data_IF_796173932338
#
_entry.id   IF_796173932338
#
_cell.length_a   1.000
_cell.length_b   1.000
_cell.length_c   1.000
_cell.angle_alpha   90.00
_cell.angle_beta   90.00
_cell.angle_gamma   90.00
#
_symmetry.space_group_name_H-M   'P 1'
#
loop_
_entity.id
_entity.type
_entity.pdbx_description
1 polymer ?
#
# COMPACT_ATOMS: atom_id res chain seq x y z
N UNK A 1 12.26 14.33 13.17
CA UNK A 1 12.61 13.33 12.03
C UNK A 1 13.58 12.15 12.43
N UNK A 2 13.16 10.89 11.79
CA UNK A 2 14.17 9.77 11.49
C UNK A 2 15.08 9.91 10.06
N UNK A 3 16.44 10.42 9.90
CA UNK A 3 17.57 10.64 8.83
C UNK A 3 17.45 9.00 8.19
N UNK A 4 17.04 9.16 6.92
CA UNK A 4 17.28 7.73 5.94
C UNK A 4 17.55 8.53 4.87
N UNK A 5 19.34 7.93 5.08
CA UNK A 5 20.41 8.46 4.40
C UNK A 5 20.16 7.38 2.94
N UNK A 6 20.52 8.42 2.15
CA UNK A 6 20.78 7.36 0.43
C UNK A 6 21.81 6.37 0.76
N UNK A 7 21.76 4.98 0.64
CA UNK A 7 22.95 4.07 0.40
C UNK A 7 23.62 3.98 -1.16
N UNK A 8 24.68 5.23 -1.58
CA UNK A 8 24.94 5.26 -2.78
C UNK A 8 25.92 3.84 -3.37
N UNK A 9 25.79 2.89 -2.39
CA UNK A 9 27.14 1.79 -2.78
C UNK A 9 26.02 0.76 -3.27
N UNK A 10 24.40 0.99 -2.72
CA UNK A 10 23.80 -0.08 -3.43
C UNK A 10 22.72 0.42 -4.30
N UNK A 11 22.06 -0.89 -4.68
CA UNK A 11 20.73 -0.24 -6.17
C UNK A 11 19.75 -1.83 -5.50
N UNK A 12 18.34 -1.74 -6.23
CA UNK A 12 17.76 -2.75 -6.62
C UNK A 12 17.55 -2.57 -8.20
N UNK A 13 17.94 -3.68 -8.36
CA UNK A 13 17.85 -4.52 -9.72
C UNK A 13 16.15 -4.58 -10.11
N UNK A 14 15.23 -4.37 -11.03
CA UNK A 14 14.37 -4.93 -11.59
C UNK A 14 15.14 -6.60 -12.63
N UNK A 15 15.34 -7.63 -12.27
CA UNK A 15 15.18 -8.90 -13.03
C UNK A 15 13.88 -9.27 -13.69
N UNK A 16 12.84 -9.74 -13.44
CA UNK A 16 11.70 -10.01 -14.14
C UNK A 16 10.68 -9.01 -14.10
N UNK A 17 9.51 -9.22 -15.05
CA UNK A 17 8.19 -8.38 -15.01
C UNK A 17 7.26 -9.22 -15.32
N UNK A 18 6.24 -9.10 -14.61
CA UNK A 18 5.06 -10.22 -15.41
C UNK A 18 3.57 -9.16 -15.41
N UNK A 19 3.08 -9.25 -16.36
CA UNK A 19 1.49 -8.42 -16.30
C UNK A 19 0.33 -9.18 -14.98
N UNK A 20 -0.39 -8.77 -14.59
CA UNK A 20 -1.44 -9.35 -13.18
C UNK A 20 -2.33 -9.93 -14.55
N UNK A 21 -2.49 -10.89 -14.30
CA UNK A 21 -4.34 -10.84 -15.57
C UNK A 21 -4.64 -12.06 -14.81
N UNK A 22 -6.42 -11.60 -14.54
CA UNK A 22 -6.89 -12.94 -14.15
C UNK A 22 -7.31 -13.96 -15.14
N UNK A 23 -7.26 -15.21 -14.68
CA UNK A 23 -6.86 -16.04 -15.58
C UNK A 23 -8.90 -16.36 -15.86
N UNK A 24 -9.77 -15.77 -15.60
CA UNK A 24 -11.18 -15.95 -16.04
C UNK A 24 -11.54 -15.01 -16.79
N UNK A 25 -10.40 -14.05 -17.19
CA UNK A 25 -10.50 -12.99 -18.12
C UNK A 25 -11.45 -11.90 -17.12
N UNK A 26 -12.58 -10.75 -18.18
CA UNK A 26 -12.96 -10.02 -17.26
C UNK A 26 -14.77 -10.73 -16.97
N UNK A 27 -15.14 -10.26 -15.95
CA UNK A 27 -16.78 -10.91 -15.54
C UNK A 27 -17.45 -9.46 -15.21
N UNK A 28 -18.38 -9.29 -16.50
CA UNK A 28 -19.46 -8.32 -16.33
C UNK A 28 -20.17 -8.23 -15.29
N UNK A 29 -21.08 -9.48 -15.42
CA UNK A 29 -21.98 -9.41 -13.83
C UNK A 29 -21.33 -9.08 -12.66
N UNK A 30 -20.30 -9.67 -12.47
CA UNK A 30 -19.49 -9.05 -11.08
C UNK A 30 -18.70 -7.26 -11.38
N UNK A 31 -18.88 -6.91 -12.52
CA UNK A 31 -18.26 -5.70 -12.80
C UNK A 31 -16.99 -5.79 -12.47
N UNK A 32 -16.12 -6.89 -12.79
CA UNK A 32 -14.69 -7.75 -12.58
C UNK A 32 -14.11 -7.08 -13.90
N UNK A 33 -12.79 -6.22 -14.02
CA UNK A 33 -11.73 -5.87 -15.02
C UNK A 33 -11.09 -7.49 -15.61
N UNK A 34 -10.50 -7.39 -16.57
CA UNK A 34 -9.99 -8.59 -16.92
C UNK A 34 -8.83 -9.04 -16.59
N UNK A 35 -7.50 -7.97 -16.09
CA UNK A 35 -6.59 -7.79 -15.22
C UNK A 35 -6.42 -6.77 -13.87
N UNK A 36 -6.02 -7.06 -13.12
CA UNK A 36 -5.39 -6.05 -11.80
C UNK A 36 -5.55 -4.74 -12.19
N UNK A 37 -5.99 -3.81 -11.88
CA UNK A 37 -5.85 -2.39 -12.59
C UNK A 37 -5.22 -1.67 -11.59
N UNK A 38 -5.04 -1.32 -10.49
CA UNK A 38 -4.74 -0.76 -9.58
C UNK A 38 -4.10 -2.17 -8.60
N UNK A 39 -2.45 -1.70 -8.34
CA UNK A 39 -1.93 -2.70 -7.01
C UNK A 39 -1.33 -2.20 -6.17
N UNK A 40 -2.11 -2.01 -5.54
CA UNK A 40 -2.31 -0.37 -4.08
C UNK A 40 -0.85 -1.31 -2.92
N UNK A 41 -1.49 -2.23 -2.67
CA UNK A 41 -0.44 -3.36 -1.73
C UNK A 41 -0.52 -4.52 -1.92
N UNK A 42 0.60 -5.31 -1.71
CA UNK A 42 1.02 -6.64 -2.06
C UNK A 42 1.76 -7.08 -0.34
N UNK A 43 0.69 -8.41 -0.67
CA UNK A 43 1.10 -8.67 0.83
C UNK A 43 0.96 -10.36 0.78
N UNK A 44 1.98 -11.10 1.54
CA UNK A 44 1.88 -12.66 1.71
C UNK A 44 1.02 -12.89 2.85
N UNK A 45 -0.09 -13.87 1.99
CA UNK A 45 -1.33 -14.16 2.67
C UNK A 45 -1.24 -15.57 2.84
N UNK A 46 -1.06 -16.41 3.85
CA UNK A 46 -0.79 -18.00 3.81
C UNK A 46 0.26 -18.59 3.17
N UNK A 47 -0.10 -19.14 2.14
CA UNK A 47 0.75 -20.18 0.70
C UNK A 47 0.69 -19.15 -0.22
N UNK A 48 -0.10 -18.18 -0.33
CA UNK A 48 -0.61 -17.40 -1.33
C UNK A 48 -0.29 -15.94 -1.37
N UNK A 49 0.23 -15.41 -2.95
CA UNK A 49 0.67 -13.75 -2.64
C UNK A 49 -0.84 -12.92 -2.89
N UNK A 50 -1.08 -11.90 -2.17
CA UNK A 50 -1.96 -11.84 -2.47
C UNK A 50 -1.90 -9.87 -2.83
N UNK A 51 -2.29 -9.24 -4.07
CA UNK A 51 -2.38 -7.91 -4.85
C UNK A 51 -3.66 -7.79 -4.09
N UNK A 52 -3.95 -6.16 -3.41
CA UNK A 52 -5.28 -5.21 -3.02
C UNK A 52 -5.28 -3.98 -4.50
N UNK A 53 -6.57 -3.96 -4.77
CA UNK A 53 -6.80 -2.77 -5.79
C UNK A 53 -7.68 -1.51 -5.24
N UNK A 54 -6.96 -0.68 -4.89
CA UNK A 54 -8.32 0.72 -4.37
C UNK A 54 -9.28 0.98 -5.45
N UNK A 55 -9.16 0.68 -6.78
CA UNK A 55 -9.72 1.53 -7.74
C UNK A 55 -10.83 0.24 -8.51
N UNK A 56 -10.62 -0.77 -7.82
CA UNK A 56 -11.92 -2.30 -7.81
C UNK A 56 -12.05 -3.14 -6.57
N UNK A 57 -13.21 -3.69 -6.41
CA UNK A 57 -13.26 -4.00 -5.01
C UNK A 57 -13.21 -5.28 -5.28
N UNK A 58 -11.61 -5.92 -5.65
CA UNK A 58 -11.44 -7.06 -5.52
C UNK A 58 -9.83 -7.13 -4.61
N UNK A 59 -9.82 -8.61 -4.31
CA UNK A 59 -8.36 -9.05 -4.47
C UNK A 59 -7.68 -9.78 -5.08
N UNK A 60 -6.46 -9.71 -5.73
CA UNK A 60 -5.81 -11.19 -6.83
C UNK A 60 -4.75 -11.74 -5.78
N UNK A 61 -5.41 -12.83 -6.01
CA UNK A 61 -4.18 -14.04 -5.11
C UNK A 61 -3.41 -14.43 -6.55
N UNK A 62 -2.06 -14.29 -6.86
CA UNK A 62 -0.98 -14.27 -7.78
C UNK A 62 0.14 -15.74 -8.08
N UNK A 63 -0.61 -15.82 -8.48
CA UNK A 63 0.97 -16.83 -9.42
C UNK A 63 2.25 -15.68 -9.35
N UNK A 64 3.16 -15.61 -8.81
CA UNK A 64 4.41 -14.83 -8.91
C UNK A 64 4.84 -15.32 -10.44
N UNK A 65 5.15 -16.42 -10.74
CA UNK A 65 5.78 -16.42 -12.16
C UNK A 65 5.12 -16.58 -13.21
N UNK A 66 3.96 -16.60 -13.33
CA UNK A 66 3.29 -16.11 -13.93
C UNK A 66 2.65 -14.97 -13.92
N UNK A 67 2.46 -13.98 -13.47
CA UNK A 67 1.25 -13.01 -13.42
C UNK A 67 -0.40 -13.38 -13.69
N UNK A 68 -0.59 -14.98 -13.26
CA UNK A 68 -2.04 -15.31 -13.32
C UNK A 68 -2.51 -14.93 -11.83
N UNK A 69 -3.32 -14.86 -12.31
CA UNK A 69 -4.35 -14.14 -10.45
C UNK A 69 -5.81 -14.89 -10.63
N UNK A 70 -6.49 -14.77 -9.49
CA UNK A 70 -7.79 -15.50 -9.29
C UNK A 70 -8.33 -14.54 -8.58
N UNK A 71 -9.53 -13.88 -8.27
CA UNK A 71 -10.11 -12.98 -7.52
C UNK A 71 -10.76 -13.52 -6.58
N UNK A 72 -10.61 -12.60 -5.54
CA UNK A 72 -11.89 -12.62 -3.71
C UNK A 72 -12.54 -11.19 -4.55
N UNK A 73 -13.71 -11.47 -4.35
CA UNK A 73 -15.24 -10.67 -4.48
C UNK A 73 -15.15 -9.56 -3.23
N UNK A 74 -14.85 -8.34 -2.98
CA UNK A 74 -14.99 -7.37 -2.16
C UNK A 74 -16.35 -7.19 -2.01
N UNK A 75 -17.21 -6.79 -0.64
CA UNK A 75 -18.66 -5.94 -1.26
C UNK A 75 -18.25 -4.86 -2.22
N UNK A 76 -19.74 -5.01 -2.68
CA UNK A 76 -20.01 -3.57 -4.07
C UNK A 76 -20.17 -2.28 -3.12
N UNK A 77 -19.94 -1.30 -3.85
CA UNK A 77 -20.33 -0.11 -3.36
C UNK A 77 -21.88 -0.10 -3.87
N UNK A 78 -22.09 1.27 -2.91
CA UNK A 78 -23.22 1.26 -2.75
C UNK A 78 -24.90 1.31 -4.17
N UNK A 79 -24.10 1.59 -5.34
CA UNK A 79 -24.49 1.45 -6.76
C UNK A 79 -24.27 0.67 -7.02
N UNK A 80 -24.08 -0.87 -6.01
CA UNK A 80 -23.75 -2.11 -6.49
C UNK A 80 -22.60 -2.38 -7.75
N UNK A 81 -21.54 -1.31 -8.26
CA UNK A 81 -20.52 -1.38 -8.69
C UNK A 81 -19.38 -1.55 -8.10
N UNK A 82 -17.76 -2.59 -8.79
CA UNK A 82 -17.29 -2.87 -8.25
C UNK A 82 -15.80 -1.98 -8.92
N UNK A 83 -16.18 -1.32 -10.25
CA UNK A 83 -15.09 -0.45 -10.54
C UNK A 83 -14.97 0.97 -10.24
N UNK A 84 -14.29 1.55 -10.19
CA UNK A 84 -14.25 2.69 -9.48
C UNK A 84 -12.93 4.20 -10.42
N UNK A 85 -13.48 5.00 -11.11
CA UNK A 85 -12.65 5.59 -12.15
C UNK A 85 -13.31 6.37 -12.65
N UNK A 86 -12.67 7.53 -12.92
CA UNK A 86 -13.43 8.86 -13.63
C UNK A 86 -14.18 8.92 -14.30
N UNK A 87 -13.77 8.04 -15.82
CA UNK A 87 -14.82 8.14 -16.87
C UNK A 87 -16.27 7.51 -16.49
N UNK A 88 -16.36 6.79 -15.23
CA UNK A 88 -17.71 6.39 -14.24
C UNK A 88 -17.99 7.30 -13.43
N UNK A 89 -17.81 8.27 -12.98
CA UNK A 89 -17.68 9.16 -11.89
C UNK A 89 -18.30 9.35 -10.73
N UNK A 90 -17.76 7.80 -10.21
CA UNK A 90 -17.47 7.27 -8.92
C UNK A 90 -16.44 6.92 -8.18
N UNK A 91 -16.04 7.71 -8.76
CA UNK A 91 -14.16 7.85 -7.53
C UNK A 91 -14.51 8.12 -6.34
N UNK A 92 -15.37 8.94 -5.92
CA UNK A 92 -15.68 8.89 -4.47
C UNK A 92 -16.10 7.63 -3.53
N UNK A 93 -16.60 6.82 -4.56
CA UNK A 93 -17.49 5.78 -3.58
C UNK A 93 -15.95 4.51 -3.85
N UNK A 94 -14.93 5.21 -3.71
CA UNK A 94 -14.02 4.26 -3.55
C UNK A 94 -13.77 3.69 -2.09
N UNK A 95 -13.05 2.40 -1.63
CA UNK A 95 -12.54 2.22 -0.55
C UNK A 95 -11.50 2.44 -0.33
N UNK A 96 -10.56 2.91 -1.35
CA UNK A 96 -8.96 3.55 -0.86
C UNK A 96 -8.17 2.68 -0.63
N UNK A 97 -8.40 1.05 -0.75
CA UNK A 97 -7.84 0.00 0.05
C UNK A 97 -6.12 -0.02 -0.53
N UNK A 98 -5.34 0.66 0.53
CA UNK A 98 -3.88 1.19 -0.39
C UNK A 98 -2.65 0.14 1.17
N UNK A 99 -2.97 -0.58 1.39
CA UNK A 99 -2.20 -1.24 2.29
C UNK A 99 -3.01 -2.23 2.86
N UNK A 100 -2.52 -3.51 3.52
CA UNK A 100 -2.52 -4.75 3.55
C UNK A 100 -1.35 -5.72 4.01
N UNK A 101 -2.14 -6.68 5.01
CA UNK A 101 -1.46 -7.07 5.58
C UNK A 101 -1.95 -8.88 6.13
N UNK A 102 -1.29 -9.50 6.81
CA UNK A 102 -2.18 -10.83 7.09
C UNK A 102 -2.17 -10.85 8.53
N UNK A 103 -3.47 -10.97 8.98
CA UNK A 103 -3.67 -11.09 10.66
C UNK A 103 -4.43 -12.73 10.55
N UNK A 104 -3.50 -13.80 11.12
CA UNK A 104 -3.89 -15.03 11.32
C UNK A 104 -4.36 -15.42 9.81
N UNK A 105 -5.18 -16.18 9.51
CA UNK A 105 -5.69 -16.67 8.49
C UNK A 105 -6.63 -15.73 7.28
N UNK A 106 -6.56 -14.46 7.88
CA UNK A 106 -7.25 -13.14 7.30
C UNK A 106 -6.41 -12.37 6.67
N UNK A 107 -6.77 -11.85 5.27
CA UNK A 107 -5.97 -10.61 4.74
C UNK A 107 -6.95 -9.58 5.16
N UNK A 108 -6.01 -8.45 5.69
CA UNK A 108 -6.66 -7.17 5.95
C UNK A 108 -6.18 -6.31 5.42
N UNK A 109 -7.29 -5.74 4.55
CA UNK A 109 -6.83 -4.59 3.79
C UNK A 109 -7.26 -3.35 4.36
N UNK A 110 -6.54 -2.12 4.68
CA UNK A 110 -7.37 -1.06 4.91
C UNK A 110 -6.96 0.34 4.21
N UNK A 111 -8.16 1.20 4.11
CA UNK A 111 -8.42 2.15 3.29
C UNK A 111 -7.57 3.45 3.81
N UNK A 112 -7.05 4.58 3.28
CA UNK A 112 -6.62 5.92 3.17
C UNK A 112 -7.86 7.12 3.56
N UNK A 113 -7.55 7.67 4.81
CA UNK A 113 -8.32 8.29 5.57
C UNK A 113 -8.67 9.88 4.62
N UNK A 114 -8.92 9.62 3.38
CA UNK A 114 -8.98 11.25 2.78
C UNK A 114 -10.33 12.23 2.89
N UNK A 115 -11.08 11.65 3.71
CA UNK A 115 -11.95 12.49 5.03
C UNK A 115 -12.93 12.23 4.24
N UNK A 116 -13.37 10.87 3.70
CA UNK A 116 -14.39 9.94 3.42
C UNK A 116 -14.81 8.94 4.32
N UNK A 117 -15.85 8.88 5.03
CA UNK A 117 -16.40 7.61 5.51
C UNK A 117 -16.40 6.59 5.26
N UNK A 118 -16.27 6.07 3.89
CA UNK A 118 -16.35 5.14 3.00
C UNK A 118 -15.00 4.17 3.10
N UNK A 119 -13.90 5.27 3.33
CA UNK A 119 -12.40 4.82 3.54
C UNK A 119 -11.97 4.67 4.63
N UNK A 120 -12.52 4.42 5.40
CA UNK A 120 -12.27 4.61 7.02
C UNK A 120 -12.82 3.44 7.72
N UNK A 121 -12.42 2.09 6.64
CA UNK A 121 -12.49 0.59 7.03
C UNK A 121 -11.58 -0.32 6.65
N UNK A 122 -11.73 -1.22 7.07
CA UNK A 122 -11.13 -2.83 7.04
C UNK A 122 -12.02 -3.59 6.28
N UNK A 123 -11.25 -3.71 5.05
CA UNK A 123 -12.04 -5.19 4.16
C UNK A 123 -11.10 -6.42 4.77
N UNK A 124 -11.86 -7.17 5.63
CA UNK A 124 -11.63 -8.80 5.81
C UNK A 124 -11.68 -9.49 5.01
N UNK A 125 -10.51 -10.19 4.43
CA UNK A 125 -10.88 -11.22 3.61
C UNK A 125 -10.13 -12.73 4.03
N UNK A 126 -11.11 -14.02 4.04
CA UNK A 126 -10.73 -14.80 4.50
C UNK A 126 -11.31 -15.97 3.25
N UNK A 127 -11.03 -17.14 3.33
CA UNK A 127 -11.57 -18.34 2.38
C UNK A 127 -12.96 -18.77 2.09
N UNK A 128 -13.74 -18.17 2.66
CA UNK A 128 -15.13 -18.11 2.69
C UNK A 128 -15.93 -16.91 2.22
N UNK A 129 -15.36 -15.73 2.25
CA UNK A 129 -15.77 -14.36 1.42
C UNK A 129 -14.55 -13.38 2.22
N UNK A 130 -15.18 -11.91 1.93
CA UNK A 130 -15.41 -11.07 2.69
C UNK A 130 -15.63 -10.00 2.88
N UNK A 131 -15.93 -9.66 4.15
CA UNK A 131 -16.58 -8.10 4.96
C UNK A 131 -16.00 -7.06 4.95
N UNK A 132 -16.90 -6.35 5.23
CA UNK A 132 -16.35 -4.58 5.32
C UNK A 132 -16.76 -4.21 6.69
N UNK A 133 -15.53 -4.00 7.86
CA UNK A 133 -15.48 -3.32 9.08
C UNK A 133 -15.57 -1.86 9.36
N UNK A 134 -15.97 -1.23 9.44
CA UNK A 134 -16.37 0.33 9.60
C UNK A 134 -15.11 0.74 11.27
N UNK A 135 -14.19 1.40 10.58
CA UNK A 135 -13.18 1.45 11.98
C UNK A 135 -12.98 3.18 11.99
N UNK A 136 -14.10 3.97 12.32
CA UNK A 136 -14.14 5.37 12.66
C UNK A 136 -13.20 5.87 13.62
N UNK A 137 -12.87 4.96 14.94
CA UNK A 137 -12.60 5.06 15.77
C UNK A 137 -11.02 4.98 16.04
N UNK A 138 -10.59 4.23 14.90
CA UNK A 138 -9.19 4.27 14.42
C UNK A 138 -8.72 5.16 13.59
N UNK A 139 -9.36 5.58 12.85
CA UNK A 139 -8.36 6.48 12.04
C UNK A 139 -8.79 8.00 13.26
N UNK A 140 -9.88 7.90 14.07
CA UNK A 140 -9.90 9.25 14.70
C UNK A 140 -8.70 9.31 15.83
N UNK A 141 -7.62 8.14 16.29
CA UNK A 141 -6.86 7.93 16.54
C UNK A 141 -5.56 7.75 15.69
N UNK A 142 -5.33 7.56 14.28
CA UNK A 142 -4.04 7.62 13.63
C UNK A 142 -4.22 9.31 13.36
N UNK A 143 -5.34 10.21 13.49
CA UNK A 143 -5.28 11.60 13.16
C UNK A 143 -4.98 12.19 14.32
N UNK A 144 -3.00 12.39 14.55
CA UNK A 144 -2.60 13.03 15.18
C UNK A 144 -2.15 14.35 14.75
N UNK A 145 -1.80 15.36 15.67
CA UNK A 145 -0.86 16.69 15.05
C UNK A 145 0.10 16.90 14.98
N UNK A 146 1.05 15.54 15.31
CA UNK A 146 2.43 15.50 14.90
C UNK A 146 3.02 15.26 13.32
N UNK A 147 1.59 14.51 12.52
CA UNK A 147 1.76 14.43 11.29
C UNK A 147 0.90 15.61 10.44
N UNK A 148 1.09 16.75 11.14
CA UNK A 148 -0.01 18.19 10.75
C UNK A 148 -0.98 18.13 10.00
N UNK A 149 -1.81 18.74 9.71
CA UNK A 149 -3.02 19.31 9.74
C UNK A 149 -3.99 18.78 8.53
N UNK A 150 -3.23 17.70 7.66
CA UNK A 150 -3.81 17.06 6.59
C UNK A 150 -4.39 15.90 6.53
N UNK A 151 -4.70 14.98 5.85
CA UNK A 151 -5.85 13.85 6.27
C UNK A 151 -4.53 12.31 6.37
N UNK A 152 -4.74 10.95 7.41
CA UNK A 152 -4.07 10.50 7.41
C UNK A 152 -3.97 10.00 5.61
N UNK A 153 -2.93 9.88 5.13
CA UNK A 153 -2.37 8.62 4.20
C UNK A 153 -1.62 7.39 4.34
N UNK A 154 -2.77 5.88 4.36
CA UNK A 154 -2.35 4.92 4.76
C UNK A 154 -1.48 3.76 3.56
N UNK A 155 -0.48 4.18 3.50
CA UNK A 155 0.24 3.65 1.86
C UNK A 155 0.94 2.30 2.54
N UNK A 156 1.25 1.76 3.51
CA UNK A 156 2.22 0.67 4.11
C UNK A 156 1.64 -0.05 5.20
N UNK A 157 1.46 -0.76 5.48
CA UNK A 157 1.66 -2.02 6.24
C UNK A 157 2.62 -3.29 6.54
N UNK A 158 2.95 -3.42 7.84
CA UNK A 158 3.74 -4.67 7.74
C UNK A 158 3.30 -4.69 9.46
N UNK A 159 3.63 -6.47 9.78
CA UNK A 159 3.31 -7.37 10.81
C UNK A 159 4.59 -7.51 11.31
N UNK A 160 5.60 -6.97 12.35
CA UNK A 160 6.42 -6.90 12.82
C UNK A 160 6.63 -7.41 14.32
N UNK A 161 7.53 -8.27 14.87
CA UNK A 161 7.50 -8.71 16.69
C UNK A 161 5.97 -8.47 16.94
N UNK A 162 4.89 -8.56 16.75
CA UNK A 162 3.90 -8.85 17.45
C UNK A 162 3.23 -7.25 17.28
N UNK A 163 3.33 -6.90 16.68
CA UNK A 163 2.99 -5.18 16.15
C UNK A 163 2.77 -5.09 14.97
N UNK A 164 1.35 -4.47 14.31
CA UNK A 164 1.18 -3.51 12.87
C UNK A 164 2.23 -2.39 12.77
N UNK A 165 2.59 -2.24 12.08
CA UNK A 165 3.78 -0.98 12.00
C UNK A 165 2.67 -0.88 10.59
N UNK A 166 2.38 0.30 10.66
CA UNK A 166 1.54 1.82 9.81
C UNK A 166 2.35 2.78 8.93
N UNK A 167 2.40 2.74 7.82
CA UNK A 167 2.95 3.91 6.53
C UNK A 167 1.62 4.92 6.40
N UNK A 168 2.38 6.22 6.87
CA UNK A 168 1.89 7.23 6.34
C UNK A 168 2.58 7.88 5.49
N UNK A 169 1.96 7.97 4.07
CA UNK A 169 2.94 8.94 2.80
C UNK A 169 2.29 9.97 3.47
N UNK A 170 3.63 11.19 2.82
CA UNK A 170 3.49 12.36 3.27
C UNK A 170 3.39 13.24 2.04
N UNK A 171 2.90 14.60 2.23
CA UNK A 171 2.65 15.39 0.77
C UNK A 171 1.03 15.38 1.06
N UNK A 172 -0.15 15.46 1.55
CA UNK A 172 -0.92 16.00 1.69
C UNK A 172 -1.32 17.28 2.25
N UNK A 173 -2.13 18.19 2.12
CA UNK A 173 -1.62 19.93 2.92
C UNK A 173 -3.25 20.03 2.94
N UNK A 174 -3.01 20.19 4.50
CA UNK A 174 -4.44 20.39 5.42
C UNK A 174 -4.57 21.85 5.08
N UNK A 175 -5.65 22.45 6.26
CA UNK A 175 -5.78 24.05 5.96
C UNK A 175 -4.85 25.30 6.25
N UNK A 176 -3.64 24.28 7.30
CA UNK A 176 -2.83 25.17 7.60
C UNK A 176 -1.36 25.29 6.44
N UNK A 177 -1.79 24.68 5.48
CA UNK A 177 -0.95 24.51 4.28
C UNK A 177 0.16 23.63 4.60
N UNK A 178 0.46 22.79 5.37
CA UNK A 178 1.66 22.42 6.26
C UNK A 178 1.50 20.92 5.52
N UNK A 179 2.04 20.41 4.50
CA UNK A 179 2.34 19.41 4.04
C UNK A 179 2.48 17.99 4.98
N UNK A 180 1.63 17.16 5.56
CA UNK A 180 2.03 15.80 6.15
C UNK A 180 3.53 15.18 5.76
N UNK A 181 3.99 14.29 6.41
CA UNK A 181 5.29 13.62 6.69
C UNK A 181 5.20 12.31 6.26
N UNK A 182 6.35 11.84 6.12
CA UNK A 182 6.47 10.50 6.27
C UNK A 182 6.14 10.11 7.21
N UNK A 183 5.77 8.87 7.55
CA UNK A 183 5.86 8.44 9.16
C UNK A 183 5.70 6.66 9.11
N UNK A 184 6.19 6.35 10.49
CA UNK A 184 5.93 4.84 10.34
C UNK A 184 5.42 4.65 12.01
N UNK A 185 4.13 4.33 12.00
CA UNK A 185 3.34 4.35 13.31
C UNK A 185 2.98 2.80 14.26
N UNK A 186 3.52 2.46 15.10
CA UNK A 186 3.48 0.95 16.31
C UNK A 186 2.12 1.14 16.66
N UNK A 187 1.40 -0.29 16.06
CA UNK A 187 0.35 -0.37 17.33
C UNK A 187 0.23 -2.23 17.73
N UNK A 188 -0.18 -2.26 18.94
CA UNK A 188 -0.46 -4.13 19.02
C UNK A 188 -1.11 -4.50 18.37
N UNK A 189 -1.06 -6.06 17.88
CA UNK A 189 -1.66 -6.44 16.87
C UNK A 189 -3.05 -7.18 17.62
N UNK A 190 -2.88 -7.15 18.81
CA UNK A 190 -3.90 -8.05 19.41
C UNK A 190 -4.84 -7.03 19.67
N UNK A 191 -4.95 -5.63 20.01
CA UNK A 191 -5.85 -4.67 20.09
C UNK A 191 -6.21 -3.95 18.62
N UNK A 192 -5.74 -4.34 17.58
CA UNK A 192 -6.31 -4.35 16.37
C UNK A 192 -7.21 -5.73 16.05
N UNK A 193 -7.03 -6.64 16.59
CA UNK A 193 -7.78 -7.72 16.46
C UNK A 193 -9.03 -7.76 17.34
N UNK A 194 -9.02 -7.00 18.09
CA UNK A 194 -10.02 -7.08 19.31
C UNK A 194 -11.14 -5.94 18.53
N UNK A 195 -10.58 -5.00 18.33
CA UNK A 195 -11.25 -3.62 17.39
C UNK A 195 -11.81 -3.84 16.45
N UNK A 196 -11.11 -5.24 15.63
CA UNK A 196 -11.93 -5.68 14.09
C UNK A 196 -12.90 -7.02 14.72
N UNK A 197 -12.88 -7.22 16.01
CA UNK A 197 -14.23 -7.85 16.29
C UNK A 197 -15.10 -7.50 17.11
N UNK A 198 -14.85 -6.33 17.61
CA UNK A 198 -15.70 -5.24 18.54
C UNK A 198 -15.39 -4.42 18.01
N UNK A 199 -15.97 -3.34 16.68
CA UNK A 199 -15.29 -2.38 16.61
C UNK A 199 -15.89 -0.84 17.42
N UNK A 200 -16.87 -1.32 18.09
CA UNK A 200 -17.83 -0.56 19.15
C UNK A 200 -17.21 -0.20 20.42
N UNK A 201 -17.32 -1.37 21.16
CA UNK A 201 -16.81 -2.15 22.27
C UNK A 201 -15.66 -2.14 22.60
N UNK A 202 -14.60 -2.26 22.01
CA UNK A 202 -13.11 -2.66 21.94
C UNK A 202 -11.84 -1.14 22.10
N UNK A 203 -11.29 -1.58 23.13
CA UNK A 203 -10.34 -0.33 23.17
C UNK A 203 -9.39 -0.23 21.70
N UNK A 204 -9.50 0.91 21.50
CA UNK A 204 -8.79 2.02 20.65
C UNK A 204 -7.20 1.87 20.55
N UNK A 205 -6.46 0.69 19.84
CA UNK A 205 -5.21 1.01 20.17
C UNK A 205 -4.08 2.28 20.21
N UNK A 206 -3.26 1.98 21.01
CA UNK A 206 -2.31 3.54 21.23
C UNK A 206 -1.37 3.54 19.77
N UNK A 207 -1.66 4.62 19.53
CA UNK A 207 -0.69 4.87 17.86
C UNK A 207 0.44 5.86 18.51
N UNK A 208 1.23 5.74 17.97
CA UNK A 208 2.56 6.92 18.15
C UNK A 208 3.31 6.51 17.00
N UNK A 209 3.12 7.94 15.99
CA UNK A 209 4.11 8.06 14.63
C UNK A 209 5.42 8.66 14.80
N UNK A 210 6.21 8.10 14.18
CA UNK A 210 7.64 8.65 13.96
C UNK A 210 7.63 8.97 12.75
N UNK A 211 8.09 10.43 12.70
CA UNK A 211 8.59 11.23 11.09
C UNK A 211 9.69 10.23 10.57
N UNK A 212 9.93 10.11 9.51
CA UNK A 212 11.06 9.40 8.45
C UNK A 212 11.09 11.34 7.56
N UNK A 213 12.53 10.91 7.72
CA UNK A 213 13.04 12.31 6.34
C UNK A 213 14.00 11.21 5.16
N UNK A 214 13.12 11.11 4.41
CA UNK A 214 13.86 9.81 3.25
C UNK A 214 14.49 10.85 2.37
N UNK A 215 14.30 12.30 2.06
CA UNK A 215 15.18 12.83 1.15
C UNK A 215 14.38 12.99 -0.20
N UNK A 216 15.19 13.03 -1.14
CA UNK A 216 14.70 13.34 -2.55
C UNK A 216 15.44 12.16 -3.34
N UNK A 217 15.13 12.14 -4.53
CA UNK A 217 15.81 11.24 -5.69
C UNK A 217 15.33 12.05 -6.88
N UNK A 218 16.80 12.69 -7.36
CA UNK A 218 16.50 13.69 -8.71
C UNK A 218 15.99 14.87 -8.08
N UNK A 219 15.83 15.64 -6.84
CA UNK A 219 15.40 16.94 -6.54
C UNK A 219 13.85 16.83 -6.47
N UNK A 220 13.24 15.50 -6.73
CA UNK A 220 11.92 15.16 -6.26
C UNK A 220 11.84 14.55 -4.61
N UNK A 221 11.13 14.95 -4.02
CA UNK A 221 11.20 14.18 -2.59
C UNK A 221 10.63 12.78 -2.44
N UNK A 222 10.78 11.94 -2.18
CA UNK A 222 10.48 10.55 -1.89
C UNK A 222 9.53 10.49 -0.91
N UNK A 223 8.37 9.66 -1.17
CA UNK A 223 6.95 9.19 -0.33
C UNK A 223 7.34 8.05 -0.43
N UNK A 224 6.78 7.52 0.94
CA UNK A 224 6.24 6.23 1.51
C UNK A 224 4.84 5.82 1.10
N UNK A 225 5.25 4.25 0.22
CA UNK A 225 4.41 3.31 -1.13
C UNK A 225 4.34 2.53 -0.41
N UNK A 226 4.96 1.94 0.44
CA UNK A 226 4.70 0.18 1.31
C UNK A 226 6.01 -0.18 2.20
N UNK A 227 5.45 -0.98 3.26
CA UNK A 227 6.01 -1.73 4.28
C UNK A 227 6.24 -3.29 4.26
N UNK A 228 7.36 -3.76 4.52
CA UNK A 228 7.66 -5.34 4.41
C UNK A 228 8.26 -5.71 5.80
N UNK A 229 7.93 -6.23 6.63
CA UNK A 229 8.75 -6.85 7.70
C UNK A 229 9.69 -7.72 6.77
N UNK A 230 11.24 -7.57 7.54
CA UNK A 230 12.71 -7.66 7.10
C UNK A 230 13.95 -7.96 8.13
N UNK A 231 13.96 -8.81 8.22
CA UNK A 231 15.05 -9.38 8.98
C UNK A 231 14.06 -8.59 10.68
N UNK A 232 15.18 -8.03 11.33
CA UNK A 232 14.94 -7.17 12.50
C UNK A 232 14.00 -6.50 12.45
N UNK A 233 14.19 -5.22 11.05
CA UNK A 233 13.31 -4.45 10.96
C UNK A 233 12.22 -4.73 10.04
N UNK A 234 12.42 -3.30 8.89
CA UNK A 234 11.35 -3.21 7.85
C UNK A 234 12.07 -2.92 7.05
N UNK A 235 11.69 -3.58 5.63
CA UNK A 235 12.10 -3.25 4.24
C UNK A 235 10.77 -1.87 4.04
N UNK A 236 11.25 -1.02 3.18
CA UNK A 236 9.93 0.03 2.95
C UNK A 236 9.88 0.48 1.28
N UNK A 237 8.80 0.44 0.58
CA UNK A 237 9.18 1.26 -1.11
C UNK A 237 9.09 2.87 -0.68
N UNK A 238 9.50 3.84 -1.83
CA UNK A 238 9.29 4.69 -2.00
C UNK A 238 9.85 5.56 -3.09
N UNK A 239 8.41 6.33 -3.61
CA UNK A 239 8.36 7.18 -5.07
C UNK A 239 8.90 8.22 -4.79
N UNK A 240 9.30 8.99 -6.02
CA UNK A 240 9.49 10.13 -6.06
C UNK A 240 9.03 10.75 -7.12
N UNK A 241 7.59 11.32 -6.74
CA UNK A 241 6.68 11.51 -8.08
C UNK A 241 6.26 12.90 -7.48
N UNK A 242 6.55 13.33 -8.89
CA UNK A 242 6.55 14.94 -9.27
C UNK A 242 5.14 16.00 -9.00
N UNK A 243 4.70 15.68 -7.89
CA UNK A 243 3.09 16.34 -7.33
C UNK A 243 3.38 16.76 -6.24
N UNK A 244 2.56 18.16 -5.75
CA UNK A 244 2.29 18.37 -4.54
C UNK A 244 1.10 18.23 -3.96
N UNK A 245 0.59 17.29 -4.14
CA UNK A 245 -1.12 17.15 -3.94
C UNK A 245 -0.97 15.42 -3.67
N UNK A 246 -1.42 15.06 -2.53
CA UNK A 246 -2.03 13.31 -2.75
C UNK A 246 -3.06 13.35 -3.49
N UNK A 247 -3.75 14.16 -3.89
CA UNK A 247 -4.78 13.80 -5.21
C UNK A 247 -4.67 13.43 -6.06
N UNK A 248 -3.52 14.33 -7.09
CA UNK A 248 -2.83 14.14 -8.35
C UNK A 248 -1.69 13.76 -8.56
N UNK A 249 -1.96 12.78 -9.50
CA UNK A 249 -0.62 11.81 -10.17
C UNK A 249 -0.03 12.45 -10.63
N UNK A 250 1.54 12.62 -10.24
CA UNK A 250 2.46 13.47 -11.29
C UNK A 250 3.44 12.72 -11.70
N UNK A 251 4.29 12.78 -12.76
CA UNK A 251 5.21 12.22 -12.93
C UNK A 251 6.21 11.32 -12.03
N UNK A 252 6.40 10.33 -12.33
CA UNK A 252 7.30 9.75 -11.32
C UNK A 252 9.12 9.73 -11.84
N UNK A 253 9.82 10.41 -11.17
CA UNK A 253 10.83 10.46 -11.64
C UNK A 253 11.70 9.24 -11.06
N UNK A 254 11.75 8.57 -10.29
CA UNK A 254 11.99 7.29 -9.76
C UNK A 254 11.76 6.66 -8.67
N UNK A 255 12.09 5.67 -7.93
CA UNK A 255 11.44 4.89 -7.03
C UNK A 255 12.44 4.42 -6.27
N UNK A 256 12.88 3.91 -5.10
CA UNK A 256 13.66 3.25 -3.88
C UNK A 256 13.24 2.63 -2.89
N UNK A 257 13.78 1.38 -2.76
CA UNK A 257 13.41 0.58 -1.59
C UNK A 257 14.74 0.65 -0.68
N UNK A 258 14.31 0.38 0.63
CA UNK A 258 15.31 1.34 1.78
C UNK A 258 14.73 -0.16 3.11
N UNK A 259 15.52 0.45 4.10
CA UNK A 259 15.35 -0.52 5.14
C UNK A 259 14.96 0.14 6.77
N UNK A 260 14.80 -0.07 7.50
CA UNK A 260 14.32 1.20 8.89
C UNK A 260 14.37 -0.12 9.66
N UNK A 261 16.28 0.11 10.86
CA UNK A 261 15.93 -0.64 12.02
C UNK A 261 15.82 0.23 12.69
N UNK A 262 16.34 -1.09 14.25
CA UNK A 262 16.34 0.27 15.50
C UNK A 262 17.97 1.28 15.44
N UNK A 263 18.43 1.26 15.22
CA UNK A 263 19.50 1.97 15.06
C UNK A 263 20.39 3.05 13.64
N UNK A 264 20.07 1.81 12.56
CA UNK A 264 20.13 2.09 11.67
C UNK A 264 19.00 2.66 10.37
N UNK A 265 19.50 3.04 9.40
CA UNK A 265 18.14 3.27 7.96
C UNK A 265 18.87 3.33 6.73
N UNK A 266 18.58 3.12 5.80
CA UNK A 266 19.02 3.28 4.23
C UNK A 266 18.19 3.73 3.45
N UNK A 267 17.78 4.27 2.42
CA UNK A 267 17.57 3.88 1.12
C UNK A 267 18.70 3.54 -0.45
N UNK A 268 18.35 2.96 -1.17
CA UNK A 268 18.87 2.69 -2.58
C UNK A 268 17.77 2.70 -3.60
N UNK A 269 18.47 3.14 -4.74
CA UNK A 269 17.25 3.61 -6.16
C UNK A 269 17.50 2.25 -6.34
N UNK A 270 16.05 2.24 -7.00
CA UNK A 270 15.46 0.99 -7.74
C UNK A 270 15.78 1.41 -9.92
N UNK A 271 16.00 0.28 -9.94
CA UNK A 271 16.62 0.52 -11.72
C UNK A 271 16.30 -0.79 -12.53
N UNK A 272 15.82 -0.62 -13.79
CA UNK A 272 15.51 -1.59 -14.76
C UNK A 272 16.76 -2.45 -15.03
N UNK A 273 16.29 -3.43 -15.47
CA UNK A 273 17.64 -4.51 -15.90
C UNK A 273 18.71 -3.57 -17.10
N UNK A 274 18.22 -2.60 -17.55
CA UNK A 274 19.49 -2.20 -18.70
C UNK A 274 20.10 -0.90 -17.67
N UNK A 275 19.68 -0.60 -16.49
CA UNK A 275 20.56 0.26 -15.07
C UNK A 275 19.97 1.41 -15.39
N UNK A 276 19.06 1.75 -16.35
CA UNK A 276 18.28 3.34 -16.35
C UNK A 276 17.42 3.14 -14.71
N UNK A 277 17.47 4.58 -14.18
CA UNK A 277 16.07 4.50 -13.08
C UNK A 277 15.18 3.99 -13.47
N UNK A 278 13.76 3.43 -12.30
CA UNK A 278 13.05 2.65 -12.67
C UNK A 278 11.97 4.18 -12.44
N UNK A 279 11.23 4.40 -13.61
CA UNK A 279 10.23 5.69 -13.94
C UNK A 279 8.81 4.90 -13.32
N UNK A 280 8.51 4.09 -12.56
CA UNK A 280 7.79 3.13 -11.99
C UNK A 280 7.19 3.76 -10.46
N UNK A 281 5.71 3.81 -10.13
CA UNK A 281 5.46 3.90 -9.04
C UNK A 281 5.20 2.35 -8.42
N UNK A 282 6.02 2.31 -6.94
CA UNK A 282 5.77 1.15 -6.34
C UNK A 282 4.64 1.01 -5.39
N UNK A 283 4.09 0.47 -5.63
CA UNK A 283 2.82 0.43 -4.33
C UNK A 283 2.57 -0.61 -4.19
N UNK A 284 3.42 -1.75 -4.06
CA UNK A 284 3.53 -3.50 -3.00
C UNK A 284 4.88 -3.47 -3.25
N UNK A 285 5.43 -4.26 -2.11
CA UNK A 285 6.63 -4.67 -1.77
C UNK A 285 6.37 -5.84 -0.77
N UNK A 286 7.23 -7.05 -0.95
CA UNK A 286 6.77 -8.11 -0.42
C UNK A 286 8.32 -8.94 -0.32
N UNK A 287 8.92 -10.32 0.93
CA UNK A 287 9.59 -10.62 0.75
C UNK A 287 8.80 -12.46 0.67
N UNK A 288 8.79 -12.55 -0.34
CA UNK A 288 7.72 -13.78 -0.99
C UNK A 288 8.67 -15.06 -1.02
N UNK A 289 9.05 -16.48 -0.67
CA UNK A 289 9.70 -17.29 -0.99
C UNK A 289 11.41 -17.43 -1.68
N UNK A 290 12.01 -16.14 -0.87
CA UNK A 290 13.04 -15.90 -0.62
C UNK A 290 13.65 -14.65 -1.44
N UNK A 291 12.58 -14.59 -2.56
CA UNK A 291 12.36 -13.51 -3.52
C UNK A 291 12.62 -12.33 -2.96
N UNK A 292 12.84 -10.73 -3.55
CA UNK A 292 11.85 -9.61 -2.95
C UNK A 292 10.77 -9.65 -4.65
N UNK A 293 9.82 -8.90 -4.50
CA UNK A 293 8.45 -8.94 -4.83
C UNK A 293 8.32 -7.17 -5.25
N UNK A 294 7.75 -6.78 -5.94
CA UNK A 294 7.34 -5.23 -6.06
C UNK A 294 5.84 -5.24 -7.23
N UNK A 295 5.23 -4.93 -6.80
CA UNK A 295 3.75 -4.21 -7.11
C UNK A 295 4.20 -2.89 -8.07
N UNK A 296 3.56 -2.80 -9.29
CA UNK A 296 3.76 -1.58 -9.95
C UNK A 296 2.27 -0.88 -10.87
N UNK A 297 1.59 -0.05 -10.13
CA UNK A 297 0.32 0.64 -10.57
C UNK A 297 0.58 0.85 -12.00
N UNK A 298 -0.31 1.06 -12.93
CA UNK A 298 -0.28 1.46 -14.32
C UNK A 298 -0.68 3.06 -14.58
N UNK A 299 -0.98 2.89 -13.60
CA UNK A 299 -2.38 4.62 -13.38
C UNK A 299 -3.04 4.92 -15.15
N UNK A 300 -3.70 3.16 -15.32
CA UNK A 300 -4.45 3.90 -16.48
C UNK A 300 -4.96 2.58 -16.53
N UNK A 301 -6.92 2.61 -16.13
CA UNK A 301 -7.86 1.45 -16.19
C UNK A 301 -8.05 0.48 -17.27
N UNK A 302 -7.22 0.58 -18.49
CA UNK A 302 -6.97 -0.32 -19.58
C UNK A 302 -5.64 -1.03 -19.41
N UNK A 303 -4.76 -0.74 -18.51
CA UNK A 303 -3.20 -1.57 -18.38
C UNK A 303 -3.47 -1.93 -17.01
N UNK A 304 -2.73 -3.14 -17.74
CA UNK A 304 -2.61 -4.31 -16.58
C UNK A 304 -1.33 -3.81 -15.57
N UNK A 305 -1.70 -3.43 -14.03
CA UNK A 305 -0.61 -3.91 -12.85
C UNK A 305 0.46 -4.91 -13.54
N UNK A 306 1.83 -4.30 -12.89
CA UNK A 306 3.03 -5.62 -12.96
C UNK A 306 3.55 -5.79 -11.84
N UNK A 307 4.28 -6.95 -11.41
CA UNK A 307 4.75 -7.57 -10.80
C UNK A 307 6.17 -8.10 -10.99
N UNK A 308 7.02 -7.10 -10.08
CA UNK A 308 8.57 -7.26 -10.48
C UNK A 308 8.86 -7.83 -9.41
N UNK A 309 10.28 -8.74 -10.23
CA UNK A 309 11.03 -9.38 -9.23
C UNK A 309 12.34 -8.63 -8.82
N UNK A 310 12.90 -8.37 -7.73
CA UNK A 310 14.35 -7.89 -7.36
C UNK A 310 15.41 -8.52 -7.31
N UNK A 311 16.58 -7.77 -7.25
CA UNK A 311 17.64 -8.12 -6.23
C UNK A 311 18.30 -6.85 -5.89
N UNK A 312 18.65 -7.11 -4.65
CA UNK A 312 19.96 -6.37 -3.93
C UNK A 312 20.85 -5.78 -4.68
N UNK A 313 21.88 -5.56 -4.79
CA UNK A 313 23.14 -5.24 -5.56
C UNK A 313 24.15 -4.15 -4.49
#
# INVERSE_FOLDING_TARGET
MRPVPHATDRRWRVIRRVELRYTDGADLALDRPAHVRAASALAAWGAELAVVSDDANFVATVDPDRGACAAVTLPAGADGRRQFDVGRGNKAAKLDLECAFALDDALIALGSDSGLAVRRVAAVVERGGARLVALPRLYAALAQPNLASGAVNLEGAAVHAGQLILGNRGGDRGPDGVPTVDAVAALALADLRALLADPDGAPVPTVTWQPLALGALAGVPLRLTELEAWDDGLAFAATAEATGSAYDDGAVVGSAIGWLGADDAWWATVVDRDGAPLAAKLEGLVRWDGRWLAAVDADDPARASELLELVLE
#
